data_IF_307103815637
#
_entry.id   IF_307103815637
#
_cell.length_a   1.000
_cell.length_b   1.000
_cell.length_c   1.000
_cell.angle_alpha   90.00
_cell.angle_beta   90.00
_cell.angle_gamma   90.00
#
_symmetry.space_group_name_H-M   'P 1'
#
loop_
_entity.id
_entity.type
_entity.pdbx_description
1 polymer ?
#
# COMPACT_ATOMS: atom_id res chain seq x y z
N UNK A 1 -20.25 19.99 6.16
CA UNK A 1 -19.46 18.88 7.58
C UNK A 1 -18.57 18.63 6.25
N UNK A 2 -16.95 19.50 6.96
CA UNK A 2 -15.71 19.04 6.37
C UNK A 2 -15.24 17.77 6.13
N UNK A 3 -14.89 17.31 4.49
CA UNK A 3 -14.21 15.71 4.85
C UNK A 3 -12.60 15.86 5.26
N UNK A 4 -12.29 15.47 6.24
CA UNK A 4 -11.20 15.06 7.10
C UNK A 4 -10.19 14.86 5.87
N UNK A 5 -9.39 15.58 4.99
CA UNK A 5 -8.38 15.42 4.14
C UNK A 5 -7.16 14.77 4.70
N UNK A 6 -6.78 13.15 3.94
CA UNK A 6 -5.45 12.75 4.17
C UNK A 6 -5.04 13.69 3.75
N UNK A 7 -4.41 14.81 4.89
CA UNK A 7 -2.94 15.25 4.95
C UNK A 7 -2.14 15.04 5.31
N UNK A 8 -0.97 13.93 4.04
CA UNK A 8 0.38 13.30 4.81
C UNK A 8 1.38 14.86 5.17
N UNK A 9 2.33 14.15 6.58
CA UNK A 9 2.64 15.02 6.73
C UNK A 9 3.82 15.08 6.61
N UNK A 10 5.32 16.52 6.43
CA UNK A 10 6.44 16.41 5.62
C UNK A 10 7.48 16.67 7.16
N UNK A 11 7.43 15.40 7.60
CA UNK A 11 8.40 15.72 8.79
C UNK A 11 9.87 15.81 8.27
N UNK A 12 10.58 17.16 8.59
CA UNK A 12 12.04 17.21 8.09
C UNK A 12 13.09 16.30 8.54
N UNK A 13 14.30 15.69 7.73
CA UNK A 13 15.14 15.01 8.08
C UNK A 13 16.81 15.20 7.71
N UNK A 14 16.52 16.47 7.26
CA UNK A 14 17.65 17.26 7.16
C UNK A 14 17.31 18.37 6.01
N UNK A 15 18.05 19.51 5.53
CA UNK A 15 17.75 20.96 4.70
C UNK A 15 17.88 20.03 3.29
N UNK A 16 16.34 20.03 3.17
CA UNK A 16 16.23 19.98 1.82
C UNK A 16 15.58 18.72 1.76
N UNK A 17 15.35 17.20 3.17
CA UNK A 17 14.60 15.97 2.56
C UNK A 17 14.01 15.79 4.15
N UNK A 18 12.88 15.44 3.56
CA UNK A 18 11.85 14.89 4.30
C UNK A 18 11.26 13.06 4.40
N UNK A 19 10.85 13.13 5.65
CA UNK A 19 10.32 11.80 5.70
C UNK A 19 8.36 11.99 5.47
N UNK A 20 7.39 11.66 4.43
CA UNK A 20 6.53 11.13 4.19
C UNK A 20 5.80 10.87 4.72
N UNK A 21 5.03 11.28 5.79
CA UNK A 21 4.10 10.13 6.74
C UNK A 21 2.65 10.77 6.85
N UNK A 22 1.98 8.86 7.17
CA UNK A 22 0.60 9.46 6.94
C UNK A 22 0.22 9.32 8.61
N UNK A 23 -0.41 10.67 9.10
CA UNK A 23 -0.56 10.78 10.63
C UNK A 23 -1.55 9.59 11.46
N UNK A 24 -2.40 8.61 10.19
CA UNK A 24 -3.22 8.11 10.41
C UNK A 24 -2.69 6.88 11.59
N UNK A 25 -1.11 6.47 11.47
CA UNK A 25 -0.75 5.39 12.23
C UNK A 25 0.04 6.06 13.25
N UNK A 26 0.37 5.42 14.31
CA UNK A 26 1.38 5.74 15.48
C UNK A 26 2.88 5.99 15.16
N UNK A 27 3.68 7.14 16.13
CA UNK A 27 4.64 6.87 15.27
C UNK A 27 6.13 6.11 15.06
N UNK A 28 5.72 5.10 15.82
CA UNK A 28 6.50 3.89 16.33
C UNK A 28 5.72 2.87 15.18
N UNK A 29 5.07 2.73 14.27
CA UNK A 29 4.46 2.15 13.28
C UNK A 29 4.90 2.27 12.16
N UNK A 30 5.33 0.52 11.54
CA UNK A 30 5.77 0.69 10.41
C UNK A 30 5.24 1.79 8.85
N UNK A 31 3.91 1.48 8.79
CA UNK A 31 3.11 1.97 7.81
C UNK A 31 2.84 3.36 8.20
N UNK A 32 3.22 4.33 9.21
CA UNK A 32 3.26 5.48 9.07
C UNK A 32 4.20 6.13 8.19
N UNK A 33 4.90 5.44 7.70
CA UNK A 33 6.46 6.12 7.16
C UNK A 33 5.88 5.67 5.49
N UNK A 34 6.00 6.87 4.41
CA UNK A 34 5.13 6.81 3.16
C UNK A 34 6.09 6.80 2.05
N UNK A 35 7.25 7.64 2.16
CA UNK A 35 8.35 7.82 1.34
C UNK A 35 9.54 8.55 2.01
N UNK A 36 11.07 8.48 1.82
CA UNK A 36 11.50 9.49 1.74
C UNK A 36 11.65 10.53 0.74
N UNK A 37 11.54 11.37 1.04
CA UNK A 37 11.60 12.80 -0.12
C UNK A 37 12.63 13.61 -0.19
N UNK A 38 13.80 13.82 -1.54
CA UNK A 38 14.54 14.88 -1.49
C UNK A 38 14.38 16.12 -2.57
N UNK A 39 15.03 16.97 -2.20
CA UNK A 39 15.17 18.00 -2.84
C UNK A 39 15.80 18.17 -3.78
N UNK A 40 16.54 17.43 -4.88
CA UNK A 40 17.41 17.71 -5.98
C UNK A 40 18.02 19.13 -5.95
N UNK A 41 19.28 19.15 -7.17
CA UNK A 41 19.71 20.14 -7.24
C UNK A 41 19.11 21.48 -8.15
N UNK A 42 18.35 20.59 -9.51
CA UNK A 42 17.42 21.62 -10.25
C UNK A 42 16.23 21.76 -9.76
N UNK A 43 15.60 21.78 -8.45
CA UNK A 43 14.72 22.27 -7.67
C UNK A 43 13.51 21.04 -7.66
N UNK A 44 13.47 20.32 -7.84
CA UNK A 44 12.48 19.18 -8.27
C UNK A 44 12.83 18.18 -6.59
N UNK A 45 11.53 17.25 -7.02
CA UNK A 45 11.69 16.07 -5.64
C UNK A 45 11.37 15.04 -6.25
N UNK A 46 12.56 14.33 -5.57
CA UNK A 46 12.82 12.61 -5.26
C UNK A 46 12.05 12.19 -4.41
N UNK A 47 11.23 10.78 -4.59
CA UNK A 47 11.20 10.12 -4.09
C UNK A 47 11.16 9.05 -3.81
N UNK A 48 11.19 8.39 -2.57
CA UNK A 48 11.41 6.75 -2.62
C UNK A 48 10.27 6.15 -1.63
N UNK A 49 9.44 5.17 -2.31
CA UNK A 49 8.35 4.75 -1.72
C UNK A 49 8.48 3.78 -0.70
N UNK A 50 7.70 3.52 0.48
CA UNK A 50 7.75 2.91 1.38
C UNK A 50 6.75 2.31 1.69
N UNK A 51 7.09 0.90 1.70
CA UNK A 51 5.91 -0.80 1.50
C UNK A 51 4.80 -0.64 0.42
N UNK A 52 5.10 -0.04 -0.39
CA UNK A 52 4.43 0.13 -1.79
C UNK A 52 5.33 -0.38 -2.89
N UNK A 53 4.67 -1.54 -3.67
CA UNK A 53 5.37 -1.79 -5.10
C UNK A 53 5.42 -0.71 -6.15
N UNK A 54 6.25 0.32 -5.44
CA UNK A 54 6.29 1.42 -6.58
C UNK A 54 8.40 1.63 -6.68
N UNK A 55 8.61 2.05 -8.02
CA UNK A 55 9.76 2.71 -8.06
C UNK A 55 10.02 4.00 -7.33
N UNK A 56 11.13 4.16 -7.27
CA UNK A 56 11.56 5.87 -6.84
C UNK A 56 11.36 6.82 -7.66
N UNK A 57 10.91 7.88 -7.94
CA UNK A 57 10.00 8.64 -8.99
C UNK A 57 10.81 10.12 -8.82
N UNK A 58 10.22 11.01 -9.39
CA UNK A 58 11.30 12.57 -9.88
C UNK A 58 9.68 13.36 -10.19
N UNK A 59 9.31 14.81 -8.75
CA UNK A 59 8.52 15.15 -8.99
C UNK A 59 8.89 16.93 -8.82
N UNK A 60 8.01 17.26 -10.14
CA UNK A 60 8.29 19.10 -10.37
C UNK A 60 7.83 19.70 -8.51
N UNK A 61 6.94 19.23 -8.61
CA UNK A 61 6.29 20.27 -7.17
C UNK A 61 6.12 18.94 -5.83
N UNK A 62 6.04 19.67 -4.52
CA UNK A 62 5.60 18.92 -3.43
C UNK A 62 4.11 18.15 -3.30
N UNK A 63 2.98 19.08 -4.34
CA UNK A 63 1.55 18.65 -5.10
C UNK A 63 1.48 17.56 -5.79
N UNK A 64 2.83 17.31 -6.85
CA UNK A 64 2.95 16.30 -7.23
C UNK A 64 2.97 14.97 -6.43
N UNK A 65 4.09 15.14 -5.33
CA UNK A 65 4.59 13.75 -4.42
C UNK A 65 3.60 13.39 -3.83
N UNK A 66 2.64 14.53 -3.32
CA UNK A 66 1.25 13.86 -2.70
C UNK A 66 0.35 13.46 -3.30
N UNK A 67 0.18 14.10 -5.03
CA UNK A 67 -0.65 13.34 -5.46
C UNK A 67 -0.30 11.87 -6.28
N UNK A 68 0.67 11.57 -6.27
CA UNK A 68 1.56 10.42 -5.99
C UNK A 68 0.88 9.03 -4.81
N UNK A 69 1.61 9.68 -3.93
CA UNK A 69 1.31 8.89 -2.76
C UNK A 69 -0.26 8.43 -2.65
N UNK A 70 -1.18 9.72 -2.82
CA UNK A 70 -2.45 9.39 -2.86
C UNK A 70 -2.62 8.17 -3.76
N UNK A 71 -2.19 8.19 -5.39
CA UNK A 71 -2.39 7.36 -6.18
C UNK A 71 -2.41 6.27 -5.90
N UNK A 72 -0.86 5.85 -4.84
CA UNK A 72 0.13 4.31 -5.04
C UNK A 72 -0.87 3.87 -3.75
N UNK A 73 -1.56 4.59 -2.62
CA UNK A 73 -2.31 4.60 -1.48
C UNK A 73 -3.68 3.63 -1.72
N UNK A 74 -4.21 4.30 -2.66
CA UNK A 74 -5.60 3.50 -4.14
C UNK A 74 -5.19 2.11 -4.64
N UNK A 75 -4.23 2.56 -5.09
CA UNK A 75 -3.30 0.86 -5.74
C UNK A 75 -3.14 -0.03 -4.71
N UNK A 76 -2.57 0.20 -3.88
CA UNK A 76 -2.49 -0.95 -2.75
C UNK A 76 -3.68 -1.24 -2.16
N UNK A 77 -4.39 -0.62 -1.55
CA UNK A 77 -5.76 -1.04 -0.87
C UNK A 77 -6.65 -2.39 -1.78
N UNK A 78 -6.56 -1.80 -3.76
CA UNK A 78 -6.96 -2.49 -4.39
C UNK A 78 -6.60 -3.48 -4.53
N UNK A 79 -4.80 -3.68 -4.68
CA UNK A 79 -3.89 -4.82 -4.29
C UNK A 79 -4.85 -5.91 -3.23
N UNK A 80 -4.26 -5.55 -2.12
CA UNK A 80 -5.11 -6.29 -0.49
C UNK A 80 -6.10 -6.83 -1.20
N UNK A 81 -7.20 -6.01 -1.18
CA UNK A 81 -8.74 -6.50 -1.83
C UNK A 81 -9.01 -7.80 -2.44
N UNK A 82 -7.66 -7.34 -3.87
CA UNK A 82 -7.65 -8.43 -4.65
C UNK A 82 -7.14 -9.75 -4.00
N UNK A 83 -6.13 -9.71 -3.37
CA UNK A 83 -5.65 -11.11 -2.70
C UNK A 83 -6.54 -11.49 -1.37
N UNK A 84 -7.63 -10.81 -0.72
CA UNK A 84 -8.20 -11.39 0.20
C UNK A 84 -9.46 -12.51 -0.85
N UNK A 85 -10.02 -11.79 -1.72
CA UNK A 85 -10.87 -12.42 -2.67
C UNK A 85 -10.34 -14.09 -3.04
N UNK A 86 -8.58 -14.18 -3.84
CA UNK A 86 -8.70 -14.79 -3.85
C UNK A 86 -8.37 -16.13 -3.15
N UNK A 87 -8.04 -15.47 -1.78
CA UNK A 87 -7.59 -16.75 -0.81
C UNK A 87 -9.40 -17.26 -0.51
N UNK A 88 -10.32 -16.49 -0.63
CA UNK A 88 -11.57 -16.77 -0.59
C UNK A 88 -11.77 -18.40 -1.21
N UNK A 89 -11.57 -17.88 -2.47
CA UNK A 89 -11.55 -19.15 -3.69
C UNK A 89 -10.92 -20.22 -3.04
N UNK A 90 -9.89 -19.77 -3.04
CA UNK A 90 -8.61 -21.12 -2.48
C UNK A 90 -9.43 -21.77 -1.75
N UNK A 91 -9.93 -21.56 -0.08
CA UNK A 91 -10.61 -22.40 0.68
C UNK A 91 -11.59 -22.57 0.27
N UNK A 92 -13.05 -22.10 -0.73
CA UNK A 92 -14.16 -22.82 -1.00
C UNK A 92 -13.29 -24.19 -1.90
N UNK A 93 -12.17 -23.82 -2.86
CA UNK A 93 -11.91 -25.02 -3.94
C UNK A 93 -11.57 -26.09 -2.83
N UNK A 94 -10.71 -26.13 -1.88
CA UNK A 94 -10.29 -27.27 -0.68
C UNK A 94 -11.56 -28.14 -0.37
N UNK A 95 -12.85 -27.10 0.33
CA UNK A 95 -13.59 -27.71 0.81
C UNK A 95 -14.75 -27.91 -0.17
N UNK A 96 -14.24 -27.92 -1.50
CA UNK A 96 -15.35 -28.33 -2.45
C UNK A 96 -14.73 -30.20 -2.74
N UNK A 97 -13.50 -30.01 -3.25
CA UNK A 97 -12.80 -31.22 -3.22
C UNK A 97 -12.65 -32.37 -2.22
N UNK A 98 -12.90 -31.62 -0.84
CA UNK A 98 -13.05 -32.73 0.15
C UNK A 98 -14.00 -33.42 0.16
N UNK A 99 -15.05 -32.84 0.07
CA UNK A 99 -16.63 -33.40 0.02
C UNK A 99 -16.40 -34.59 -1.27
N UNK A 100 -15.82 -34.47 -2.47
CA UNK A 100 -15.82 -35.17 -3.71
C UNK A 100 -15.36 -36.61 -3.14
N UNK A 101 -14.28 -36.29 -2.39
CA UNK A 101 -13.23 -37.77 -1.53
C UNK A 101 -14.22 -38.83 -0.86
N UNK A 102 -15.37 -37.80 0.38
CA UNK A 102 -15.95 -39.07 1.01
C UNK A 102 -17.05 -39.77 0.32
N UNK A 103 -17.36 -39.45 -0.84
CA UNK A 103 -18.14 -40.21 -1.84
C UNK A 103 -17.86 -41.69 -2.16
N UNK A 104 -16.93 -41.45 -2.94
CA UNK A 104 -16.02 -42.92 -3.38
C UNK A 104 -15.22 -43.75 -2.80
N UNK A 105 -14.96 -43.87 -1.10
CA UNK A 105 -14.99 -45.15 -0.62
C UNK A 105 -16.05 -45.93 -0.09
N UNK A 106 -16.81 -45.71 -0.32
CA UNK A 106 -18.19 -46.60 0.11
C UNK A 106 -19.16 -47.49 -1.53
N UNK A 107 -17.87 -48.07 -2.20
CA UNK A 107 -18.98 -48.85 -3.19
C UNK A 107 -17.96 -49.86 -3.42
N UNK A 108 -17.43 -50.91 -2.54
CA UNK A 108 -17.26 -52.18 -2.42
C UNK A 108 -17.79 -53.27 -1.32
N UNK A 109 -18.65 -53.18 -2.00
CA UNK A 109 -19.41 -54.78 -1.66
C UNK A 109 -20.30 -55.47 -2.76
#
# INVERSE_FOLDING_TARGET
MLTNERTLVWEPLARGSWRLCDPRYAEGDAERLVAYVERGAGGGFEAVWIGRRAAPSWHVTRAAVLLEARRLSRADAHALRKSDIRRDDFHRSEALQDRHRVLATTSLS
#
